data_IF_864526007642
#
_entry.id   IF_864526007642
#
_cell.length_a   1.000
_cell.length_b   1.000
_cell.length_c   1.000
_cell.angle_alpha   90.00
_cell.angle_beta   90.00
_cell.angle_gamma   90.00
#
_symmetry.space_group_name_H-M   'P 1'
#
loop_
_entity.id
_entity.type
_entity.pdbx_description
1 polymer ?
#
# COMPACT_ATOMS: atom_id res chain seq x y z
N UNK A 1 13.81 -7.73 5.49
CA UNK A 1 14.86 -7.76 4.55
C UNK A 1 15.94 -9.03 4.27
N UNK A 2 16.79 -8.39 2.97
CA UNK A 2 17.74 -9.70 2.62
C UNK A 2 18.24 -10.49 3.75
N UNK A 3 18.94 -10.04 5.28
CA UNK A 3 19.22 -10.56 6.17
C UNK A 3 18.72 -11.77 6.86
N UNK A 4 17.02 -11.01 7.17
CA UNK A 4 16.11 -11.73 7.89
C UNK A 4 15.73 -12.90 7.26
N UNK A 5 15.59 -13.15 5.92
CA UNK A 5 15.09 -13.92 4.72
C UNK A 5 16.34 -14.87 4.81
N UNK A 6 17.33 -14.53 4.86
CA UNK A 6 18.45 -15.48 4.77
C UNK A 6 18.91 -16.25 5.61
N UNK A 7 18.18 -15.92 6.82
CA UNK A 7 18.50 -16.33 7.94
C UNK A 7 17.20 -17.44 8.76
N UNK A 8 16.53 -17.52 8.30
CA UNK A 8 14.80 -18.26 8.22
C UNK A 8 14.61 -19.15 7.08
N UNK A 9 15.45 -19.04 6.13
CA UNK A 9 15.24 -19.68 4.12
C UNK A 9 16.17 -21.12 4.57
N UNK A 10 16.21 -22.26 4.52
CA UNK A 10 16.87 -22.93 4.37
C UNK A 10 17.30 -23.14 3.65
N UNK A 11 18.84 -23.32 3.36
CA UNK A 11 19.52 -24.03 2.02
C UNK A 11 19.04 -25.14 1.50
N UNK A 12 19.58 -26.24 0.60
CA UNK A 12 19.25 -27.64 0.14
C UNK A 12 20.36 -27.95 0.15
N UNK A 13 21.36 -27.46 0.48
CA UNK A 13 23.29 -28.14 0.60
C UNK A 13 24.12 -27.75 1.77
N UNK A 14 23.72 -26.24 1.84
CA UNK A 14 24.29 -25.42 3.15
C UNK A 14 23.13 -25.05 3.93
N UNK A 15 23.23 -25.61 5.23
CA UNK A 15 22.45 -24.89 5.73
C UNK A 15 22.18 -23.34 6.26
N UNK A 16 23.10 -22.59 5.81
CA UNK A 16 23.04 -21.11 5.93
C UNK A 16 23.28 -20.73 4.04
N UNK A 17 21.90 -19.37 3.76
CA UNK A 17 22.09 -18.90 2.89
C UNK A 17 22.51 -17.52 2.96
N UNK A 18 23.58 -16.64 2.19
CA UNK A 18 23.58 -15.19 2.66
C UNK A 18 23.04 -14.50 2.12
N UNK A 19 23.13 -13.37 2.74
CA UNK A 19 21.97 -12.23 2.52
C UNK A 19 22.46 -11.81 0.87
N UNK A 20 23.52 -12.42 0.07
CA UNK A 20 24.16 -11.84 -1.35
C UNK A 20 22.96 -13.04 -2.03
N UNK A 21 23.25 -14.02 -1.76
CA UNK A 21 21.91 -14.81 -2.74
C UNK A 21 20.43 -14.44 -2.60
N UNK A 22 20.00 -14.19 -1.79
CA UNK A 22 18.52 -13.64 -1.51
C UNK A 22 18.58 -12.90 -2.02
N UNK A 23 19.38 -11.40 -2.40
CA UNK A 23 19.78 -10.16 -3.29
C UNK A 23 19.58 -10.80 -4.97
N UNK A 24 20.44 -11.61 -4.86
CA UNK A 24 20.71 -12.31 -6.32
C UNK A 24 19.45 -12.36 -6.53
N UNK A 25 18.58 -13.62 -6.28
CA UNK A 25 17.40 -14.13 -6.24
C UNK A 25 16.30 -13.01 -6.50
N UNK A 26 15.97 -12.25 -5.29
CA UNK A 26 15.40 -11.52 -5.82
C UNK A 26 15.18 -10.56 -7.22
N UNK A 27 16.69 -9.86 -7.80
CA UNK A 27 17.03 -9.33 -8.69
C UNK A 27 16.43 -10.27 -9.94
N UNK A 28 16.59 -11.45 -9.56
CA UNK A 28 16.27 -12.35 -10.95
C UNK A 28 14.92 -12.29 -11.56
N UNK A 29 14.35 -12.16 -10.09
CA UNK A 29 12.72 -12.78 -10.36
C UNK A 29 11.99 -10.93 -10.69
N UNK A 30 12.89 -9.88 -10.67
CA UNK A 30 12.44 -8.56 -10.85
C UNK A 30 11.89 -8.17 -9.73
N UNK A 31 12.08 -8.04 -8.59
CA UNK A 31 11.43 -8.31 -7.37
C UNK A 31 12.59 -6.80 -6.40
N UNK A 32 11.89 -6.24 -6.54
CA UNK A 32 12.51 -5.05 -5.77
C UNK A 32 12.11 -4.08 -4.77
N UNK A 33 12.40 -3.34 -3.59
CA UNK A 33 12.30 -3.05 -1.84
C UNK A 33 11.53 -1.99 -2.58
N UNK A 34 10.18 -1.76 -1.55
CA UNK A 34 9.09 -0.87 -2.28
C UNK A 34 9.37 -0.46 -0.68
N UNK A 35 9.01 1.14 -0.29
CA UNK A 35 8.33 1.71 0.87
C UNK A 35 6.90 1.35 1.08
N UNK A 36 6.27 1.22 2.33
CA UNK A 36 5.19 1.41 1.89
C UNK A 36 4.50 2.49 2.50
N UNK A 37 3.72 2.95 1.36
CA UNK A 37 2.53 3.87 1.70
C UNK A 37 2.40 3.90 3.14
N UNK A 38 2.07 5.17 4.11
CA UNK A 38 1.42 5.35 4.91
C UNK A 38 -0.02 5.82 5.01
N UNK A 39 -1.48 5.02 5.25
CA UNK A 39 -2.63 5.32 5.01
C UNK A 39 -2.96 4.89 6.21
N UNK A 40 -4.17 5.93 6.13
CA UNK A 40 -5.22 5.01 7.65
C UNK A 40 -5.54 3.28 7.12
N UNK A 41 -5.84 3.16 8.19
CA UNK A 41 -6.02 1.32 7.94
C UNK A 41 -7.54 1.44 8.02
N UNK A 42 -8.30 1.07 7.08
CA UNK A 42 -9.64 1.29 6.80
C UNK A 42 -10.28 -0.30 7.31
N UNK A 43 -11.24 -0.30 7.70
CA UNK A 43 -12.45 -1.16 8.13
C UNK A 43 -12.44 -1.92 7.00
N UNK A 44 -13.10 -3.07 7.17
CA UNK A 44 -13.76 -4.13 5.59
C UNK A 44 -15.12 -3.44 5.26
N UNK A 45 -15.46 -2.80 6.43
CA UNK A 45 -17.21 -2.18 6.46
C UNK A 45 -17.13 -0.71 5.26
N UNK A 46 -15.94 0.01 5.90
CA UNK A 46 -15.31 1.19 5.22
C UNK A 46 -15.03 1.11 3.98
N UNK A 47 -14.14 0.49 3.87
CA UNK A 47 -13.67 -0.05 2.20
C UNK A 47 -14.99 0.01 1.13
N UNK A 48 -15.69 -0.97 1.84
CA UNK A 48 -17.00 -1.67 1.33
C UNK A 48 -18.03 -0.36 0.64
N UNK A 49 -18.07 0.81 1.77
CA UNK A 49 -18.93 2.27 1.80
C UNK A 49 -18.23 2.50 1.11
N UNK A 50 -16.94 2.84 0.37
CA UNK A 50 -16.08 3.65 -0.30
C UNK A 50 -16.07 3.14 -1.52
N UNK A 51 -16.33 2.20 -1.76
CA UNK A 51 -16.09 1.03 -3.30
C UNK A 51 -17.68 1.19 -4.00
N UNK A 52 -18.80 1.13 -2.83
CA UNK A 52 -19.99 1.44 -3.35
C UNK A 52 -20.15 3.04 -3.59
N UNK A 53 -20.15 4.01 -2.87
CA UNK A 53 -19.74 5.32 -3.24
C UNK A 53 -19.36 5.65 -4.34
N UNK A 54 -17.98 5.21 -4.52
CA UNK A 54 -17.20 5.36 -5.72
C UNK A 54 -17.92 4.95 -7.55
N UNK A 55 -18.14 3.44 -7.07
CA UNK A 55 -19.21 2.95 -8.22
C UNK A 55 -20.69 4.11 -8.54
N UNK A 56 -21.34 3.99 -7.61
CA UNK A 56 -22.34 5.08 -7.93
C UNK A 56 -22.11 6.61 -8.34
N UNK A 57 -20.76 6.94 -8.33
CA UNK A 57 -20.31 8.51 -8.72
C UNK A 57 -19.56 8.60 -9.81
N UNK A 58 -18.84 7.04 -10.03
CA UNK A 58 -18.18 6.89 -11.32
C UNK A 58 -18.32 7.56 -12.39
N UNK A 59 -19.79 7.69 -12.94
CA UNK A 59 -20.24 8.21 -14.21
C UNK A 59 -21.21 10.18 -13.87
N UNK A 60 -20.49 10.59 -13.07
CA UNK A 60 -21.04 11.64 -12.52
C UNK A 60 -20.08 13.07 -13.36
N UNK A 61 -20.78 13.89 -14.15
CA UNK A 61 -20.30 14.71 -15.17
C UNK A 61 -19.89 16.05 -13.81
N UNK A 62 -19.05 17.07 -14.24
CA UNK A 62 -18.98 18.20 -13.79
C UNK A 62 -19.84 19.09 -13.47
N UNK A 63 -20.86 18.86 -13.96
CA UNK A 63 -22.67 19.58 -13.93
C UNK A 63 -23.43 19.15 -12.41
N UNK A 64 -23.21 17.72 -12.43
CA UNK A 64 -23.43 17.06 -11.03
C UNK A 64 -22.47 17.71 -9.68
N UNK A 65 -21.62 17.20 -10.08
CA UNK A 65 -20.34 17.83 -8.84
C UNK A 65 -20.82 19.20 -8.29
N UNK A 66 -21.02 20.09 -9.61
CA UNK A 66 -21.56 21.51 -9.35
C UNK A 66 -22.59 21.68 -8.49
N UNK A 67 -23.38 20.59 -7.93
CA UNK A 67 -24.51 20.66 -7.36
C UNK A 67 -24.62 20.38 -5.48
N UNK A 68 -22.85 19.96 -5.62
CA UNK A 68 -22.71 19.46 -4.31
C UNK A 68 -21.58 20.35 -3.80
N UNK A 69 -22.19 20.44 -2.49
CA UNK A 69 -21.92 21.46 -1.46
C UNK A 69 -21.08 20.51 -0.15
N UNK A 70 -19.37 20.60 -0.60
CA UNK A 70 -18.73 20.15 0.32
C UNK A 70 -18.06 21.03 1.90
N UNK A 71 -18.28 20.02 2.76
CA UNK A 71 -17.96 21.27 4.37
C UNK A 71 -16.87 20.08 4.78
N UNK A 72 -15.91 20.74 5.77
CA UNK A 72 -15.18 19.46 6.47
C UNK A 72 -14.50 21.13 7.55
N UNK A 73 -14.04 20.37 8.86
CA UNK A 73 -13.43 21.19 9.99
C UNK A 73 -12.18 20.93 9.80
N UNK A 74 -11.24 22.43 9.59
CA UNK A 74 -9.35 22.17 9.86
C UNK A 74 -9.32 22.86 11.10
N UNK A 75 -8.42 22.52 11.15
CA UNK A 75 -7.45 22.88 12.61
C UNK A 75 -5.76 23.93 11.89
N UNK A 76 -6.44 24.93 12.54
CA UNK A 76 -4.89 25.73 11.86
C UNK A 76 -4.10 25.53 13.21
N UNK A 77 -2.97 26.10 13.06
CA UNK A 77 -1.94 26.05 14.11
C UNK A 77 -1.79 27.28 14.20
N UNK A 78 -1.84 28.51 14.80
CA UNK A 78 -1.91 29.81 14.91
C UNK A 78 -0.17 30.48 15.14
N UNK A 79 0.82 29.36 15.16
CA UNK A 79 2.46 29.65 14.86
C UNK A 79 2.87 30.27 14.32
#
# INVERSE_FOLDING_TARGET
MATTTARVTPGMHNPSISAQTVRNRLREARLRSCRPVVRQVLTRHQRQQRTVWAQTHHRWTRQDWQKVLFTDESRFCLT
#
